data_IF_019601659441
#
_entry.id   IF_019601659441
#
_cell.length_a   1.000
_cell.length_b   1.000
_cell.length_c   1.000
_cell.angle_alpha   90.00
_cell.angle_beta   90.00
_cell.angle_gamma   90.00
#
_symmetry.space_group_name_H-M   'P 1'
#
loop_
_entity.id
_entity.type
_entity.pdbx_description
1 polymer ?
#
# COMPACT_ATOMS: atom_id res chain seq x y z
N UNK A 1 4.34 -17.45 2.78
CA UNK A 1 4.66 -16.69 2.95
C UNK A 1 5.95 -16.26 2.75
N UNK A 2 6.54 -15.20 2.47
CA UNK A 2 7.59 -14.22 1.78
C UNK A 2 8.32 -13.34 3.27
N UNK A 3 9.69 -13.02 3.42
CA UNK A 3 9.77 -12.34 4.32
C UNK A 3 11.04 -11.34 3.25
N UNK A 4 11.73 -10.08 3.65
CA UNK A 4 12.98 -9.70 2.53
C UNK A 4 13.60 -9.17 3.18
N UNK A 5 14.74 -8.70 3.28
CA UNK A 5 15.61 -7.85 3.45
C UNK A 5 15.21 -6.42 2.52
N UNK A 6 14.76 -5.08 3.03
CA UNK A 6 14.32 -4.15 1.88
C UNK A 6 16.25 -3.34 1.47
N UNK A 7 17.28 -3.81 2.04
CA UNK A 7 18.40 -3.64 1.79
C UNK A 7 19.22 -4.32 0.41
N UNK A 8 18.50 -5.40 0.49
CA UNK A 8 19.23 -6.28 -0.71
C UNK A 8 18.35 -5.76 -1.94
N UNK A 9 19.33 -5.37 -2.82
CA UNK A 9 19.22 -4.85 -3.88
C UNK A 9 18.34 -5.03 -5.05
N UNK A 10 18.51 -6.64 -4.91
CA UNK A 10 17.46 -7.16 -5.90
C UNK A 10 16.45 -7.68 -5.38
N UNK A 11 15.79 -7.73 -4.14
CA UNK A 11 14.98 -8.72 -3.05
C UNK A 11 13.48 -8.26 -4.19
N UNK A 12 13.09 -7.25 -4.33
CA UNK A 12 12.07 -6.16 -4.61
C UNK A 12 11.73 -6.36 -6.17
N UNK A 13 13.04 -6.95 -6.83
CA UNK A 13 12.91 -7.07 -8.40
C UNK A 13 12.52 -8.84 -8.28
N UNK A 14 13.09 -9.52 -7.62
CA UNK A 14 12.97 -10.91 -7.77
C UNK A 14 11.37 -11.42 -7.00
N UNK A 15 10.91 -10.64 -6.27
CA UNK A 15 9.60 -11.03 -6.20
C UNK A 15 8.29 -11.19 -7.03
N UNK A 16 8.44 -10.88 -8.34
CA UNK A 16 7.30 -10.98 -9.28
C UNK A 16 8.16 -11.97 -10.09
N UNK A 17 9.19 -12.34 -10.53
CA UNK A 17 9.95 -13.56 -10.49
C UNK A 17 9.75 -14.55 -10.18
N UNK A 18 10.22 -14.71 -8.82
CA UNK A 18 10.16 -15.46 -7.84
C UNK A 18 8.11 -16.57 -7.59
N UNK A 19 7.72 -15.00 -7.85
CA UNK A 19 5.92 -15.64 -8.12
C UNK A 19 5.43 -16.42 -9.43
N UNK A 20 6.27 -16.07 -9.98
CA UNK A 20 6.05 -16.76 -11.87
C UNK A 20 6.61 -17.96 -11.73
N UNK A 21 7.61 -17.60 -11.23
CA UNK A 21 8.59 -19.47 -11.35
C UNK A 21 7.75 -20.05 -10.42
N UNK A 22 7.52 -19.89 -9.47
CA UNK A 22 6.91 -20.95 -8.69
C UNK A 22 5.30 -21.13 -8.43
N UNK A 23 4.56 -20.63 -9.34
CA UNK A 23 3.28 -20.37 -9.23
C UNK A 23 2.38 -20.36 -8.39
N UNK A 24 2.79 -19.86 -7.52
CA UNK A 24 2.01 -19.44 -5.57
C UNK A 24 1.82 -18.02 -5.76
N UNK A 25 0.64 -17.80 -5.09
CA UNK A 25 0.25 -16.29 -4.20
C UNK A 25 1.40 -15.87 -3.10
N UNK A 26 2.01 -14.87 -3.65
CA UNK A 26 2.86 -14.48 -2.48
C UNK A 26 2.40 -13.56 -1.30
N UNK A 27 2.84 -13.84 0.05
CA UNK A 27 1.65 -13.12 1.10
C UNK A 27 2.90 -12.65 2.17
N UNK A 28 3.36 -11.53 2.45
CA UNK A 28 4.30 -11.44 3.37
C UNK A 28 4.58 -9.96 3.47
N UNK A 29 5.99 -9.37 3.83
CA UNK A 29 6.27 -8.32 3.76
C UNK A 29 8.32 -8.01 4.17
N UNK A 30 8.65 -7.04 3.51
CA UNK A 30 9.83 -6.30 3.59
C UNK A 30 10.02 -6.17 5.36
N UNK A 31 10.96 -6.81 5.96
CA UNK A 31 11.25 -6.67 7.27
C UNK A 31 11.92 -4.95 7.73
N UNK A 32 11.26 -4.49 8.67
CA UNK A 32 12.00 -3.07 8.74
C UNK A 32 13.44 -3.22 10.12
N UNK A 33 14.08 -3.18 9.63
CA UNK A 33 15.35 -3.15 9.93
C UNK A 33 15.33 -2.10 11.21
N UNK A 34 16.14 -2.13 12.72
CA UNK A 34 16.63 -1.51 13.56
C UNK A 34 18.43 -1.20 13.08
N UNK A 35 18.86 -2.24 12.76
CA UNK A 35 20.34 -2.41 12.89
C UNK A 35 20.45 -3.27 11.39
N UNK A 36 20.14 -4.41 11.79
CA UNK A 36 20.36 -5.99 10.96
C UNK A 36 19.09 -6.42 10.86
N UNK A 37 19.03 -7.08 9.28
CA UNK A 37 17.41 -8.09 9.13
C UNK A 37 18.05 -9.28 8.53
N UNK A 38 18.23 -10.03 9.05
CA UNK A 38 18.68 -11.30 9.54
C UNK A 38 17.50 -12.26 8.73
N UNK A 39 17.78 -13.10 7.83
CA UNK A 39 16.63 -13.92 7.24
C UNK A 39 16.77 -15.54 8.10
N UNK A 40 15.32 -15.83 8.41
CA UNK A 40 15.65 -17.63 8.51
C UNK A 40 14.98 -18.49 7.44
N UNK A 41 16.21 -19.19 7.01
CA UNK A 41 15.69 -20.37 6.48
C UNK A 41 16.11 -21.78 6.71
N UNK A 42 15.77 -22.31 7.99
CA UNK A 42 16.69 -23.50 8.46
C UNK A 42 17.95 -22.94 9.21
N UNK A 43 18.57 -21.95 8.61
CA UNK A 43 19.45 -21.46 9.68
C UNK A 43 19.36 -19.72 8.78
N UNK A 44 19.89 -18.93 10.01
CA UNK A 44 20.58 -17.56 10.11
C UNK A 44 21.20 -16.99 9.24
N UNK A 45 20.90 -16.25 8.34
CA UNK A 45 21.55 -15.82 7.14
C UNK A 45 21.60 -14.24 6.76
N UNK A 46 22.35 -13.52 6.33
CA UNK A 46 22.76 -12.03 5.69
C UNK A 46 21.84 -11.75 4.62
N UNK A 47 20.54 -11.25 5.11
CA UNK A 47 19.75 -10.16 4.09
C UNK A 47 19.04 -11.66 3.29
N UNK A 48 18.80 -10.74 2.16
CA UNK A 48 17.54 -11.69 1.13
C UNK A 48 16.33 -12.17 1.07
N UNK A 49 15.96 -12.99 0.92
CA UNK A 49 14.29 -13.19 1.21
C UNK A 49 14.41 -15.09 1.98
N UNK A 50 13.23 -15.13 2.81
CA UNK A 50 12.74 -15.97 3.65
C UNK A 50 11.63 -16.11 3.53
N UNK A 51 11.00 -17.55 4.09
CA UNK A 51 9.66 -17.82 4.18
C UNK A 51 8.94 -19.17 4.06
N UNK A 52 8.25 -19.68 4.16
CA UNK A 52 7.22 -20.94 4.07
C UNK A 52 6.41 -21.09 3.40
N UNK A 53 6.50 -22.16 2.27
CA UNK A 53 5.75 -22.89 1.98
C UNK A 53 4.39 -23.56 1.99
N UNK A 54 3.21 -22.94 1.77
CA UNK A 54 1.91 -24.14 2.63
C UNK A 54 1.70 -24.63 1.42
N UNK A 55 1.18 -26.52 1.63
CA UNK A 55 0.77 -27.37 0.83
C UNK A 55 -0.11 -26.95 0.13
N UNK A 56 -0.87 -27.85 -1.20
CA UNK A 56 -2.66 -27.16 -1.54
C UNK A 56 -3.58 -27.65 -0.68
N UNK A 57 -2.97 -28.82 0.26
CA UNK A 57 -3.64 -29.28 1.40
C UNK A 57 -4.06 -28.26 2.40
N UNK A 58 -3.45 -27.02 2.34
CA UNK A 58 -4.05 -26.47 3.79
C UNK A 58 -4.70 -25.12 3.28
N UNK A 59 -5.31 -25.01 3.55
CA UNK A 59 -6.47 -24.06 2.80
C UNK A 59 -6.12 -22.73 3.55
N UNK A 60 -5.53 -21.76 2.61
CA UNK A 60 -5.47 -20.13 3.10
C UNK A 60 -6.01 -19.27 2.61
N UNK A 61 -6.49 -18.07 3.11
CA UNK A 61 -6.99 -17.12 2.95
C UNK A 61 -5.97 -15.75 3.31
N UNK A 62 -6.02 -14.81 2.37
CA UNK A 62 -5.59 -13.79 2.81
C UNK A 62 -6.40 -12.60 2.52
N UNK A 63 -6.23 -11.39 3.06
CA UNK A 63 -6.70 -10.26 3.30
C UNK A 63 -5.23 -8.88 3.42
N UNK A 64 -5.87 -7.90 2.55
CA UNK A 64 -4.48 -6.46 2.59
C UNK A 64 -5.83 -5.47 3.25
N UNK A 65 -5.21 -5.08 4.59
CA UNK A 65 -5.81 -3.60 4.77
C UNK A 65 -4.78 -2.54 4.51
N UNK A 66 -4.71 -1.80 4.23
CA UNK A 66 -4.34 -0.49 3.43
C UNK A 66 -4.38 0.80 4.79
N UNK A 67 -5.14 0.52 5.43
CA UNK A 67 -5.60 1.35 6.14
C UNK A 67 -5.80 2.67 5.72
N UNK A 68 -6.59 3.09 4.51
CA UNK A 68 -6.79 4.25 3.60
C UNK A 68 -8.01 4.13 3.55
N UNK A 69 -8.91 5.38 3.21
CA UNK A 69 -10.36 5.08 2.72
C UNK A 69 -10.19 6.27 1.15
N UNK A 70 -10.62 5.90 0.49
CA UNK A 70 -11.04 6.37 -0.70
C UNK A 70 -11.76 7.93 -0.27
N UNK A 71 -11.04 9.14 -1.01
CA UNK A 71 -11.87 10.44 -0.22
C UNK A 71 -12.55 10.91 -1.40
N UNK A 72 -12.31 10.66 -2.71
CA UNK A 72 -13.11 11.01 -3.76
C UNK A 72 -13.53 10.37 -4.99
N UNK A 73 -13.60 10.92 -6.32
CA UNK A 73 -14.12 9.52 -7.12
C UNK A 73 -12.83 8.98 -7.73
N UNK A 74 -13.16 7.84 -8.69
CA UNK A 74 -12.23 6.85 -9.65
C UNK A 74 -11.96 9.06 -10.31
N UNK A 75 -10.61 8.64 -10.71
CA UNK A 75 -10.24 9.90 -11.78
C UNK A 75 -8.87 9.37 -12.42
N UNK A 76 -8.68 10.26 -13.40
CA UNK A 76 -7.63 9.74 -14.36
C UNK A 76 -6.70 10.46 -14.53
N UNK A 77 -5.18 10.13 -14.71
CA UNK A 77 -3.74 10.83 -14.84
C UNK A 77 -3.99 11.39 -16.54
N UNK A 78 -4.21 12.62 -16.88
CA UNK A 78 -4.57 12.84 -18.41
C UNK A 78 -3.02 13.51 -18.49
N UNK A 79 -2.42 14.18 -17.50
CA UNK A 79 -1.15 14.17 -18.19
C UNK A 79 0.07 14.12 -17.22
N UNK A 80 1.43 13.76 -17.41
CA UNK A 80 2.21 13.49 -16.06
C UNK A 80 3.73 13.16 -16.57
N UNK A 81 4.76 13.61 -15.64
CA UNK A 81 6.40 13.10 -16.09
C UNK A 81 7.01 12.35 -15.12
N UNK A 82 7.31 11.26 -15.34
CA UNK A 82 7.92 10.41 -14.26
C UNK A 82 6.40 10.19 -13.23
N UNK A 83 7.10 10.26 -12.09
CA UNK A 83 6.18 10.20 -10.83
C UNK A 83 5.37 12.06 -10.05
N UNK A 84 5.30 12.88 -11.55
CA UNK A 84 4.79 14.05 -10.98
C UNK A 84 3.06 13.93 -11.74
N UNK A 85 1.90 13.87 -11.47
CA UNK A 85 1.52 14.37 -12.31
C UNK A 85 1.40 15.79 -12.21
N UNK A 86 0.74 15.67 -13.72
CA UNK A 86 0.75 17.85 -14.11
C UNK A 86 -1.08 17.85 -14.36
N UNK A 87 -1.82 16.83 -15.04
CA UNK A 87 -3.55 17.10 -14.88
C UNK A 87 -4.09 15.67 -14.37
N UNK A 88 -5.28 15.60 -14.09
CA UNK A 88 -5.59 14.45 -13.24
C UNK A 88 -7.34 15.43 -14.02
N UNK A 89 -8.21 14.16 -14.85
CA UNK A 89 -9.07 14.73 -15.54
C UNK A 89 -9.12 16.36 -16.67
N UNK A 90 -8.01 16.41 -16.91
CA UNK A 90 -7.66 17.59 -17.60
C UNK A 90 -7.45 18.65 -16.84
N UNK A 91 -8.07 19.03 -15.74
CA UNK A 91 -7.55 19.86 -14.37
C UNK A 91 -5.93 20.03 -14.15
N UNK A 92 -5.56 20.81 -12.76
CA UNK A 92 -4.30 21.04 -12.78
C UNK A 92 -4.38 19.72 -11.50
N UNK A 93 -3.43 18.97 -11.28
CA UNK A 93 -3.20 17.87 -10.76
C UNK A 93 -3.30 18.52 -9.28
N UNK A 94 -2.91 19.21 -8.47
CA UNK A 94 -3.13 20.11 -7.63
C UNK A 94 -4.46 20.54 -7.15
N UNK A 95 -5.28 20.96 -8.02
CA UNK A 95 -6.84 21.58 -7.47
C UNK A 95 -7.68 19.83 -7.39
N UNK A 96 -7.42 19.11 -8.09
CA UNK A 96 -8.11 17.88 -7.70
C UNK A 96 -7.63 16.98 -6.55
N UNK A 97 -6.67 17.47 -6.10
CA UNK A 97 -6.06 16.53 -4.84
C UNK A 97 -6.64 17.81 -3.70
N UNK A 98 -7.10 19.16 -3.89
CA UNK A 98 -7.60 19.88 -3.30
C UNK A 98 -9.40 19.79 -2.74
N UNK A 99 -9.85 19.68 -4.35
CA UNK A 99 -11.36 18.97 -4.32
C UNK A 99 -11.92 18.00 -4.09
N UNK A 100 -11.33 16.85 -4.15
CA UNK A 100 -11.05 15.31 -3.45
C UNK A 100 -11.08 15.15 -1.79
N UNK A 101 -9.77 15.63 -1.21
CA UNK A 101 -9.05 15.92 0.17
C UNK A 101 -9.70 17.02 1.24
N UNK A 102 -10.56 17.88 0.51
CA UNK A 102 -10.94 18.88 1.39
C UNK A 102 -10.34 20.01 1.74
N UNK A 103 -10.77 21.50 2.03
CA UNK A 103 -10.15 22.81 1.63
C UNK A 103 -8.53 22.76 3.08
N UNK A 104 -9.05 21.96 4.18
CA UNK A 104 -7.89 21.58 5.26
C UNK A 104 -6.43 21.60 4.90
N UNK A 105 -6.38 21.32 3.65
CA UNK A 105 -4.88 21.15 3.04
C UNK A 105 -4.36 22.25 2.10
N UNK A 106 -5.06 23.41 2.00
CA UNK A 106 -4.50 24.20 1.10
C UNK A 106 -3.60 25.20 2.04
N UNK A 107 -2.55 25.57 1.38
CA UNK A 107 -1.44 26.35 2.35
C UNK A 107 -1.11 25.45 2.94
N UNK A 108 -1.30 24.57 3.15
CA UNK A 108 0.09 23.26 4.39
C UNK A 108 -0.28 21.90 3.73
N UNK A 109 0.79 22.05 2.54
CA UNK A 109 1.16 20.72 1.78
C UNK A 109 1.98 19.29 2.56
N UNK A 110 2.52 19.99 3.94
CA UNK A 110 2.99 19.16 4.60
C UNK A 110 2.29 18.09 5.51
N UNK A 111 1.36 18.58 5.69
CA UNK A 111 -0.09 17.86 6.66
C UNK A 111 -0.33 17.41 5.85
N UNK A 112 -0.71 17.57 4.14
CA UNK A 112 -1.60 16.75 3.45
C UNK A 112 -0.88 15.50 3.14
N UNK A 113 0.69 15.93 3.11
CA UNK A 113 1.81 14.54 2.42
C UNK A 113 1.84 13.45 3.87
N UNK A 114 1.15 13.73 4.91
CA UNK A 114 0.75 12.65 6.32
C UNK A 114 -0.62 12.19 6.13
N UNK A 115 -1.38 12.67 5.13
CA UNK A 115 -3.05 12.23 5.79
C UNK A 115 -3.06 11.98 4.46
N UNK A 116 -3.32 12.47 3.45
CA UNK A 116 -3.09 12.23 2.05
C UNK A 116 -2.81 11.48 1.04
N UNK A 117 -3.38 10.40 0.33
CA UNK A 117 -2.48 9.11 -0.07
C UNK A 117 -3.21 9.44 -1.35
N UNK A 118 -2.28 8.04 -2.39
CA UNK A 118 -2.80 8.00 -4.17
C UNK A 118 -3.24 6.52 -3.70
N UNK A 119 -4.33 6.14 -3.94
CA UNK A 119 -4.34 4.76 -4.31
C UNK A 119 -4.81 4.36 -6.03
N UNK A 120 -4.13 3.52 -6.55
CA UNK A 120 -4.00 2.87 -7.58
C UNK A 120 -4.82 1.39 -7.63
N UNK A 121 -6.28 1.48 -8.38
CA UNK A 121 -6.60 0.43 -8.51
C UNK A 121 -5.80 -0.95 -8.95
N UNK A 122 -6.03 -1.74 -8.60
CA UNK A 122 -5.11 -3.32 -8.85
C UNK A 122 -6.21 -3.97 -9.97
N UNK A 123 -5.55 -4.18 -11.50
CA UNK A 123 -5.97 -4.34 -12.47
C UNK A 123 -6.04 -6.03 -12.21
N UNK A 124 -7.59 -6.44 -12.78
CA UNK A 124 -7.83 -7.91 -12.29
C UNK A 124 -8.31 -8.11 -11.04
N UNK A 125 -8.07 -7.26 -10.06
CA UNK A 125 -9.07 -7.61 -8.60
C UNK A 125 -9.97 -7.57 -8.30
N UNK A 126 -10.68 -8.97 -8.11
CA UNK A 126 -11.92 -8.91 -7.95
C UNK A 126 -13.02 -8.32 -6.55
N UNK A 127 -11.85 -7.98 -5.76
CA UNK A 127 -12.41 -7.76 -4.82
C UNK A 127 -11.85 -5.98 -4.74
N UNK A 128 -11.66 -5.30 -5.46
CA UNK A 128 -11.35 -4.10 -5.75
C UNK A 128 -10.06 -3.46 -4.76
N UNK A 129 -8.77 -3.69 -5.00
CA UNK A 129 -7.75 -3.97 -4.36
C UNK A 129 -7.51 -2.67 -4.89
N UNK A 130 -6.55 -1.95 -4.06
CA UNK A 130 -5.63 -0.65 -4.77
C UNK A 130 -4.47 -0.81 -3.44
N UNK A 131 -3.50 -0.20 -4.60
CA UNK A 131 -2.01 -0.18 -3.90
C UNK A 131 -1.84 1.45 -3.85
N UNK A 132 -1.76 1.52 -2.79
CA UNK A 132 -1.45 3.07 -1.80
C UNK A 132 0.06 3.88 -2.06
N UNK A 133 -0.24 4.96 -2.29
CA UNK A 133 1.26 5.67 -2.73
C UNK A 133 0.79 7.10 -2.11
N UNK A 134 2.45 7.30 -1.25
CA UNK A 134 2.31 8.14 -0.57
C UNK A 134 2.31 9.79 -1.84
N UNK A 135 1.92 11.35 -1.06
CA UNK A 135 2.36 12.05 -2.05
C UNK A 135 4.11 12.63 -1.43
N UNK A 136 4.77 12.60 -2.42
CA UNK A 136 5.77 13.02 -2.52
C UNK A 136 6.46 14.48 -2.14
N UNK A 137 5.90 15.24 -2.64
CA UNK A 137 5.77 16.76 -2.89
C UNK A 137 4.50 17.17 -3.67
N UNK A 138 4.27 18.70 -3.73
CA UNK A 138 3.51 19.65 -4.41
C UNK A 138 4.63 20.50 -5.15
N UNK A 139 3.93 21.50 -6.06
CA UNK A 139 4.50 22.92 -6.76
C UNK A 139 3.17 23.33 -6.88
N UNK A 140 2.88 24.45 -5.54
CA UNK A 140 1.78 25.25 -5.79
C UNK A 140 1.59 25.97 -7.17
N UNK A 141 3.04 26.82 -7.28
CA UNK A 141 2.59 28.12 -8.71
C UNK A 141 2.31 27.00 -9.59
N UNK A 142 2.63 25.48 -10.06
CA UNK A 142 2.38 25.07 -11.07
C UNK A 142 0.85 24.14 -10.86
N UNK A 143 1.24 24.07 -9.89
CA UNK A 143 -0.40 23.18 -9.91
C UNK A 143 0.00 21.72 -9.66
N UNK A 144 1.09 21.29 -9.63
CA UNK A 144 1.92 19.69 -9.56
C UNK A 144 1.49 19.11 -8.46
N UNK A 145 1.19 17.44 -8.87
CA UNK A 145 1.67 17.07 -7.48
C UNK A 145 2.84 15.71 -7.83
N UNK A 146 3.71 15.41 -6.83
CA UNK A 146 4.39 14.63 -6.69
C UNK A 146 3.94 13.26 -5.84
N UNK A 147 4.50 11.67 -6.47
CA UNK A 147 3.50 10.47 -6.31
C UNK A 147 4.70 9.72 -6.09
N UNK A 148 4.31 8.72 -5.03
CA UNK A 148 5.33 7.61 -4.84
C UNK A 148 5.74 6.37 -5.32
N UNK A 149 5.40 6.75 -6.46
CA UNK A 149 5.41 6.02 -8.03
C UNK A 149 5.80 6.16 -8.97
N UNK A 150 5.92 5.31 -10.21
CA UNK A 150 6.02 5.95 -11.57
C UNK A 150 4.35 5.91 -12.06
N UNK A 151 3.96 6.98 -13.05
CA UNK A 151 2.90 7.68 -13.20
C UNK A 151 2.62 7.07 -15.01
N UNK A 152 2.16 6.81 -15.58
CA UNK A 152 1.32 7.03 -16.69
C UNK A 152 -0.11 6.99 -17.09
N UNK A 153 0.17 8.26 -18.32
CA UNK A 153 -1.70 8.74 -18.58
C UNK A 153 -2.43 8.05 -19.10
N UNK A 154 -3.53 7.90 -18.96
CA UNK A 154 -4.91 7.07 -18.22
C UNK A 154 -4.72 6.18 -17.59
N UNK A 155 -4.18 6.43 -16.64
CA UNK A 155 -3.50 6.02 -15.57
C UNK A 155 -5.14 5.85 -14.41
N UNK A 156 -5.54 4.88 -13.81
CA UNK A 156 -6.69 5.10 -13.14
C UNK A 156 -6.10 5.53 -11.37
N UNK A 157 -6.82 6.43 -10.59
CA UNK A 157 -6.59 6.37 -9.57
C UNK A 157 -7.53 7.07 -8.80
N UNK A 158 -7.34 6.91 -7.27
CA UNK A 158 -8.30 8.05 -6.18
C UNK A 158 -7.19 8.89 -5.20
N UNK A 159 -7.55 9.64 -4.60
CA UNK A 159 -7.58 10.43 -3.51
C UNK A 159 -7.93 9.77 -2.38
N UNK A 160 -7.06 9.28 -1.40
CA UNK A 160 -7.47 8.34 -0.42
C UNK A 160 -7.01 9.12 1.26
N UNK A 161 -7.29 9.27 2.06
CA UNK A 161 -7.14 9.80 3.50
C UNK A 161 -6.62 8.44 4.67
N UNK A 162 -5.81 8.42 5.20
CA UNK A 162 -5.34 7.67 6.48
C UNK A 162 -5.68 8.80 7.34
N UNK A 163 -6.60 8.24 8.70
CA UNK A 163 -5.85 8.54 9.87
C UNK A 163 -6.11 7.56 10.76
N UNK A 164 -6.24 7.11 11.62
CA UNK A 164 -6.45 5.88 12.77
C UNK A 164 -8.14 5.65 13.09
N UNK A 165 -8.91 6.29 12.88
CA UNK A 165 -10.61 5.91 12.39
C UNK A 165 -10.57 5.16 11.42
N UNK A 166 -10.41 5.83 10.52
CA UNK A 166 -9.92 5.15 8.97
C UNK A 166 -9.61 3.88 8.68
N UNK A 167 -7.92 3.67 9.33
CA UNK A 167 -7.29 2.34 9.57
C UNK A 167 -7.45 1.20 10.54
N UNK A 168 -8.65 2.01 11.53
CA UNK A 168 -9.07 0.71 12.26
C UNK A 168 -10.40 0.19 11.47
N UNK A 169 -11.21 1.24 10.65
CA UNK A 169 -12.68 0.74 10.00
C UNK A 169 -12.31 -0.22 8.68
N UNK A 170 -11.31 0.03 7.82
CA UNK A 170 -10.64 -0.95 7.54
C UNK A 170 -9.99 -2.23 7.30
N UNK A 171 -9.63 -2.25 8.18
CA UNK A 171 -9.26 -3.25 9.39
C UNK A 171 -10.15 -4.18 9.56
N UNK A 172 -11.19 -3.98 10.33
CA UNK A 172 -12.53 -4.63 10.74
C UNK A 172 -13.25 -4.90 8.91
N UNK A 173 -13.39 -4.05 8.40
CA UNK A 173 -13.86 -4.49 7.21
C UNK A 173 -13.36 -5.41 6.72
N UNK A 174 -11.73 -5.88 6.25
CA UNK A 174 -11.22 -6.92 5.49
C UNK A 174 -11.33 -8.36 6.21
N UNK A 175 -11.08 -7.84 7.73
CA UNK A 175 -10.90 -9.22 8.50
C UNK A 175 -12.45 -9.54 8.56
N UNK A 176 -13.76 -8.81 8.32
CA UNK A 176 -15.14 -9.69 8.25
C UNK A 176 -15.14 -10.45 7.12
N UNK A 177 -14.54 -9.31 6.25
CA UNK A 177 -14.64 -10.11 4.84
C UNK A 177 -13.94 -11.78 4.69
N UNK A 178 -12.69 -11.79 4.96
CA UNK A 178 -11.96 -12.96 5.41
C UNK A 178 -12.42 -13.78 6.13
N UNK A 179 -13.32 -13.50 7.25
CA UNK A 179 -13.77 -14.31 7.92
C UNK A 179 -15.14 -15.34 7.44
N UNK A 180 -16.08 -13.96 6.61
CA UNK A 180 -17.18 -14.71 5.90
C UNK A 180 -16.11 -15.91 4.81
N UNK A 181 -15.36 -15.57 3.85
CA UNK A 181 -14.63 -16.03 3.01
C UNK A 181 -14.25 -17.58 3.37
N UNK A 182 -13.17 -17.60 4.89
CA UNK A 182 -13.07 -19.20 5.22
C UNK A 182 -14.06 -19.88 5.75
N UNK A 183 -15.34 -19.59 6.66
CA UNK A 183 -16.68 -20.41 6.28
C UNK A 183 -16.23 -21.14 7.96
N UNK A 184 -14.90 -21.09 8.65
CA UNK A 184 -14.93 -21.66 9.75
C UNK A 184 -13.81 -20.58 10.42
N UNK A 185 -13.86 -21.31 11.63
CA UNK A 185 -13.09 -21.11 12.76
C UNK A 185 -11.20 -20.97 11.74
N UNK A 186 -9.99 -20.42 11.68
CA UNK A 186 -9.19 -20.24 11.36
C UNK A 186 -8.31 -21.03 12.76
N UNK A 187 -7.11 -22.07 12.36
CA UNK A 187 -6.40 -22.73 13.46
C UNK A 187 -5.42 -21.45 13.87
N UNK A 188 -5.40 -20.76 12.98
CA UNK A 188 -4.30 -19.69 12.86
C UNK A 188 -3.61 -18.52 11.88
N UNK A 189 -3.21 -17.13 12.62
CA UNK A 189 -3.49 -16.31 11.72
C UNK A 189 -2.04 -15.98 11.87
N UNK A 190 -1.56 -15.34 10.61
CA UNK A 190 -0.19 -14.50 10.71
C UNK A 190 -0.53 -12.88 10.26
N UNK A 191 -0.21 -11.90 11.15
CA UNK A 191 -0.28 -10.50 11.00
C UNK A 191 1.38 -9.41 10.25
N UNK A 192 0.99 -9.65 8.95
CA UNK A 192 2.28 -8.19 8.96
C UNK A 192 2.20 -6.89 9.41
N UNK A 193 2.21 -6.58 9.65
CA UNK A 193 1.63 -4.93 9.84
C UNK A 193 3.11 -4.06 9.25
N UNK A 194 2.47 -2.82 8.58
CA UNK A 194 3.33 -1.87 8.30
C UNK A 194 3.88 -0.76 9.43
N UNK A 195 5.24 -0.66 9.11
CA UNK A 195 5.69 0.32 10.30
C UNK A 195 4.79 1.87 10.54
N UNK A 196 4.24 2.19 9.35
CA UNK A 196 3.78 3.27 9.38
C UNK A 196 2.24 2.98 10.31
N UNK A 197 1.94 2.16 10.54
CA UNK A 197 0.99 1.44 11.59
C UNK A 197 1.38 1.51 12.91
N UNK A 198 1.93 1.86 13.29
CA UNK A 198 2.70 2.34 14.55
C UNK A 198 2.52 3.42 15.38
N UNK A 199 3.33 3.94 16.47
CA UNK A 199 2.97 5.07 17.29
C UNK A 199 2.62 6.46 16.53
N UNK A 200 2.88 6.78 15.12
CA UNK A 200 2.60 7.56 14.72
C UNK A 200 1.21 7.48 13.98
N UNK A 201 0.54 6.65 14.02
CA UNK A 201 -0.72 6.47 13.26
C UNK A 201 -1.83 6.04 14.57
N UNK A 202 -1.28 5.27 15.51
CA UNK A 202 -1.77 5.07 16.87
C UNK A 202 -1.68 5.49 17.84
N UNK A 203 -2.61 5.17 18.79
CA UNK A 203 -1.98 6.25 20.30
C UNK A 203 -1.14 4.49 20.73
N UNK A 204 -0.25 5.32 22.44
CA UNK A 204 0.90 4.28 22.58
C UNK A 204 -0.36 3.37 23.20
N UNK A 205 0.01 1.96 23.10
CA UNK A 205 -0.35 0.45 23.17
C UNK A 205 -2.07 0.14 22.52
N UNK A 206 -2.08 0.90 21.48
CA UNK A 206 -3.21 0.60 20.81
C UNK A 206 -2.72 -0.46 19.46
#
# INVERSE_FOLDING_TARGET
IIHGDPGGRDVIRMLPFFAKASGTFLAGGLTAPEIDTPQVAGAVTGGGLSGALFSPTVTVATAVSQGCVPSGPLRYITECNRNVAVTIDDEPALEMLHADSGEDYRGDLRRAAGTVFVAFPVEGSDQGDYVVRNLVGADEERGLIGIGAPLSRGQPMKFCRRDADTAREDLRTRLGALKKRLGAAPRGAIYCSCVARGPNLFEKNE
#
